data_IF_944967358929
#
_entry.id   IF_944967358929
#
_cell.length_a   1.000
_cell.length_b   1.000
_cell.length_c   1.000
_cell.angle_alpha   90.00
_cell.angle_beta   90.00
_cell.angle_gamma   90.00
#
_symmetry.space_group_name_H-M   'P 1'
#
loop_
_entity.id
_entity.type
_entity.pdbx_description
1 polymer ?
#
# COMPACT_ATOMS: atom_id res chain seq x y z
N UNK A 1 12.71 5.89 12.97
CA UNK A 1 11.73 6.55 12.35
C UNK A 1 10.05 6.73 13.29
N UNK A 2 9.92 8.25 12.98
CA UNK A 2 8.29 8.80 14.02
C UNK A 2 7.69 9.25 13.03
N UNK A 3 6.67 9.11 13.32
CA UNK A 3 5.78 9.72 12.55
C UNK A 3 4.70 10.86 13.09
N UNK A 4 4.44 11.93 12.43
CA UNK A 4 3.53 12.54 12.87
C UNK A 4 2.30 13.16 11.49
N UNK A 5 1.04 13.82 12.00
CA UNK A 5 0.59 13.59 11.18
C UNK A 5 -0.18 15.12 11.06
N UNK A 6 -0.89 16.04 10.07
CA UNK A 6 -1.11 17.05 9.87
C UNK A 6 -2.57 17.00 10.59
N UNK A 7 -3.17 18.32 10.50
CA UNK A 7 -4.61 18.26 11.46
C UNK A 7 -6.05 17.83 10.33
N UNK A 8 -5.46 17.67 9.08
CA UNK A 8 -6.56 17.27 8.27
C UNK A 8 -6.56 15.44 8.36
N UNK A 9 -5.14 15.30 8.73
CA UNK A 9 -5.18 13.39 8.85
C UNK A 9 -5.66 13.34 9.93
N UNK A 10 -5.20 14.14 10.85
CA UNK A 10 -5.92 14.03 12.04
C UNK A 10 -7.54 14.21 12.23
N UNK A 11 -8.39 14.69 11.32
CA UNK A 11 -9.93 15.25 11.15
C UNK A 11 -10.11 13.62 10.42
N UNK A 12 -9.52 13.47 9.58
CA UNK A 12 -9.80 12.04 8.36
C UNK A 12 -9.76 10.43 9.30
N UNK A 13 -8.90 10.77 10.81
CA UNK A 13 -8.55 9.49 11.14
C UNK A 13 -9.98 9.66 12.38
N UNK A 14 -10.00 10.56 12.94
CA UNK A 14 -11.24 10.98 13.83
C UNK A 14 -12.55 10.22 13.27
N UNK A 15 -12.74 10.88 11.98
CA UNK A 15 -14.18 10.52 11.46
C UNK A 15 -14.20 9.30 11.07
N UNK A 16 -13.19 8.36 10.88
CA UNK A 16 -13.57 6.77 10.89
C UNK A 16 -13.08 6.46 12.67
N UNK A 17 -12.82 6.62 13.34
CA UNK A 17 -12.76 6.74 14.90
C UNK A 17 -14.64 6.58 14.99
N UNK A 18 -15.52 7.35 14.37
CA UNK A 18 -16.21 7.78 14.76
C UNK A 18 -17.59 6.61 13.82
N UNK A 19 -17.16 6.17 12.99
CA UNK A 19 -17.98 5.76 12.20
C UNK A 19 -17.48 4.13 12.04
N UNK A 20 -16.64 3.62 12.57
CA UNK A 20 -16.35 2.24 13.07
C UNK A 20 -16.13 1.80 14.56
N UNK A 21 -16.62 0.83 14.73
CA UNK A 21 -16.86 0.17 15.98
C UNK A 21 -15.64 -0.38 16.72
N UNK A 22 -15.08 -1.15 15.83
CA UNK A 22 -13.63 -2.32 15.56
C UNK A 22 -12.22 -1.25 15.95
N UNK A 23 -11.20 -2.10 16.30
CA UNK A 23 -10.34 -1.34 16.87
C UNK A 23 -9.02 -0.61 15.25
N UNK A 24 -9.25 0.21 15.05
CA UNK A 24 -7.97 1.10 14.43
C UNK A 24 -6.83 0.95 14.22
N UNK A 25 -6.36 0.72 13.11
CA UNK A 25 -4.69 0.32 13.38
C UNK A 25 -4.52 1.06 11.77
N UNK A 26 -3.12 1.67 11.75
CA UNK A 26 -2.53 2.26 10.47
C UNK A 26 -0.98 1.36 10.29
N UNK A 27 -1.17 1.31 9.02
CA UNK A 27 -0.10 0.46 8.58
C UNK A 27 0.54 1.22 7.58
N UNK A 28 1.68 1.47 7.29
CA UNK A 28 2.79 1.76 6.32
C UNK A 28 3.06 0.82 5.15
N UNK A 29 3.08 0.88 4.06
CA UNK A 29 3.95 -0.26 3.08
C UNK A 29 2.88 -1.43 3.27
N UNK A 30 2.23 -1.76 3.54
CA UNK A 30 1.43 -3.24 2.96
C UNK A 30 0.63 -2.94 1.93
N UNK A 31 0.57 -2.06 1.22
CA UNK A 31 -0.09 -2.54 -0.46
C UNK A 31 1.22 -3.13 -0.82
N UNK A 32 0.34 -3.56 -2.31
CA UNK A 32 0.92 -4.53 -3.27
C UNK A 32 1.55 -3.59 -4.52
N UNK A 33 0.99 -2.01 -4.33
CA UNK A 33 1.35 -1.12 -5.44
C UNK A 33 1.99 0.27 -4.87
N UNK A 34 1.66 0.43 -3.80
CA UNK A 34 2.28 1.25 -2.99
C UNK A 34 3.07 1.08 -1.41
N UNK A 35 4.01 1.15 -1.47
CA UNK A 35 5.55 0.33 -0.45
C UNK A 35 5.32 1.17 0.13
N UNK A 36 5.69 2.46 0.64
CA UNK A 36 5.37 3.65 0.93
C UNK A 36 3.89 4.17 1.73
N UNK A 37 2.74 3.75 0.95
CA UNK A 37 1.79 4.41 1.47
C UNK A 37 1.26 4.41 3.11
N UNK A 38 0.40 5.07 3.39
CA UNK A 38 -0.47 4.51 4.85
C UNK A 38 -1.77 4.06 4.85
N UNK A 39 -1.96 2.94 5.34
CA UNK A 39 -3.41 2.06 5.30
C UNK A 39 -4.43 2.24 6.82
N UNK A 40 -5.49 2.62 6.52
CA UNK A 40 -6.03 2.57 7.77
C UNK A 40 -7.08 1.65 8.03
N UNK A 41 -7.40 0.95 8.58
CA UNK A 41 -7.98 -0.69 8.62
C UNK A 41 -8.53 -0.78 10.21
N UNK A 42 -9.52 -1.32 10.10
CA UNK A 42 -10.65 -1.60 11.15
C UNK A 42 -10.50 -3.42 11.64
N UNK A 43 -9.84 -3.49 13.09
CA UNK A 43 -9.35 -4.89 13.32
C UNK A 43 -8.27 -5.74 12.67
N UNK A 44 -6.68 -5.00 12.18
CA UNK A 44 -6.12 -5.44 11.61
C UNK A 44 -4.85 -5.60 12.40
N UNK A 45 -4.28 -6.65 12.27
CA UNK A 45 -3.36 -7.06 13.38
C UNK A 45 -1.61 -7.18 12.14
N UNK A 46 -0.89 -5.91 12.59
CA UNK A 46 0.11 -5.68 12.18
C UNK A 46 1.12 -7.08 12.08
N UNK A 47 1.90 -7.00 10.77
CA UNK A 47 2.78 -8.27 10.36
C UNK A 47 4.15 -8.13 11.27
N UNK A 48 4.39 -9.32 11.69
CA UNK A 48 5.91 -9.15 12.79
C UNK A 48 6.77 -8.45 12.16
N UNK A 49 7.02 -8.01 10.99
CA UNK A 49 8.24 -7.10 10.72
C UNK A 49 7.97 -5.69 11.05
N UNK A 50 6.35 -5.12 11.57
CA UNK A 50 5.86 -4.04 11.05
C UNK A 50 5.92 -3.76 13.27
N UNK A 51 6.73 -2.68 13.39
CA UNK A 51 6.67 -1.71 14.92
C UNK A 51 6.18 -0.28 14.70
N UNK A 52 5.37 -0.24 15.75
CA UNK A 52 4.49 0.99 16.07
C UNK A 52 5.82 2.25 16.44
N UNK A 53 5.73 2.84 15.23
CA UNK A 53 6.46 4.67 14.87
C UNK A 53 5.48 5.46 15.18
N UNK A 54 4.33 5.45 15.85
CA UNK A 54 4.02 7.33 16.28
C UNK A 54 2.12 6.64 16.22
N UNK A 55 1.67 7.36 16.54
CA UNK A 55 -0.03 7.36 16.90
C UNK A 55 -0.43 8.83 15.94
N UNK A 56 -1.51 8.69 15.65
CA UNK A 56 -2.43 9.83 15.01
C UNK A 56 -4.29 9.38 15.49
N UNK A 57 -4.42 10.66 16.07
CA UNK A 57 -5.49 10.75 16.83
C UNK A 57 -6.48 9.75 17.75
N UNK A 58 -4.81 9.31 18.04
CA UNK A 58 -5.25 7.71 19.33
C UNK A 58 -5.49 6.65 18.73
N UNK A 59 -4.84 6.12 17.05
CA UNK A 59 -5.09 5.50 16.69
C UNK A 59 -3.58 4.82 16.09
N UNK A 60 -2.81 3.77 16.76
CA UNK A 60 -1.51 3.24 16.32
C UNK A 60 -0.95 2.85 15.20
N UNK A 61 0.43 3.67 14.90
CA UNK A 61 0.57 3.23 13.13
C UNK A 61 2.28 2.98 13.53
N UNK A 62 2.30 1.45 12.94
CA UNK A 62 2.99 0.58 12.37
C UNK A 62 3.47 1.09 10.72
N UNK A 63 5.00 -0.13 11.27
CA UNK A 63 5.94 0.13 9.69
C UNK A 63 6.73 -0.84 9.76
N UNK A 64 7.10 -1.40 8.22
CA UNK A 64 8.00 -2.15 8.29
C UNK A 64 9.46 -1.88 8.44
N UNK A 65 9.97 -3.01 8.48
CA UNK A 65 11.85 -2.88 8.99
C UNK A 65 12.32 -2.10 8.01
N UNK A 66 12.17 -2.08 6.60
CA UNK A 66 12.51 -1.71 5.61
C UNK A 66 12.77 -0.02 5.39
N UNK A 67 11.63 0.34 5.83
CA UNK A 67 10.85 1.86 5.98
C UNK A 67 11.88 2.34 7.16
N UNK A 68 11.83 1.40 8.61
CA UNK A 68 12.09 2.10 9.45
C UNK A 68 13.71 2.58 9.54
N UNK A 69 14.39 1.57 8.51
CA UNK A 69 15.83 1.78 8.07
C UNK A 69 16.20 2.66 7.21
N UNK A 70 15.32 2.83 6.40
CA UNK A 70 15.37 4.00 5.18
C UNK A 70 15.30 5.73 5.82
N UNK A 71 14.74 5.76 7.43
CA UNK A 71 14.70 6.96 8.33
C UNK A 71 14.62 6.43 9.66
N UNK A 72 16.02 6.95 9.37
CA UNK A 72 16.24 6.32 11.08
C UNK A 72 16.46 7.61 12.26
N UNK A 73 16.00 8.79 11.50
CA UNK A 73 16.08 10.02 12.42
C UNK A 73 14.26 10.28 12.64
N UNK A 74 14.01 11.23 13.84
CA UNK A 74 12.84 11.71 14.41
C UNK A 74 12.64 12.89 13.28
N UNK A 75 13.26 13.12 12.30
CA UNK A 75 12.76 13.73 11.22
C UNK A 75 11.67 13.70 10.46
N UNK A 76 10.55 13.76 11.32
CA UNK A 76 9.94 13.35 10.56
C UNK A 76 8.81 13.17 9.01
N UNK A 77 8.83 11.39 9.67
CA UNK A 77 7.41 11.79 8.07
C UNK A 77 6.30 11.91 8.74
N UNK A 78 5.41 12.25 7.67
CA UNK A 78 4.42 13.31 8.14
C UNK A 78 3.14 12.44 7.36
N UNK A 79 2.38 12.09 7.70
CA UNK A 79 0.78 11.35 7.25
C UNK A 79 -0.12 12.90 7.28
N UNK A 80 -0.42 12.95 5.82
CA UNK A 80 -1.13 13.78 5.11
C UNK A 80 -2.18 13.60 4.54
N UNK A 81 -3.40 14.41 4.31
CA UNK A 81 -4.22 13.61 3.10
C UNK A 81 -4.50 14.25 1.83
N UNK A 82 -4.53 13.44 0.91
CA UNK A 82 -4.71 13.60 -0.68
C UNK A 82 -6.15 13.66 -0.78
N UNK A 83 -6.95 14.48 -1.03
CA UNK A 83 -8.36 14.62 -1.86
C UNK A 83 -8.21 14.38 -3.22
N UNK A 84 -9.18 13.08 -3.58
CA UNK A 84 -9.15 12.47 -4.77
C UNK A 84 -9.69 11.51 -4.94
N UNK A 85 -9.78 10.88 -6.14
CA UNK A 85 -10.32 9.35 -6.12
C UNK A 85 -9.39 8.47 -5.74
N UNK A 86 -9.53 7.35 -5.12
CA UNK A 86 -8.61 6.77 -4.38
C UNK A 86 -9.30 5.25 -4.76
N UNK A 87 -8.53 4.02 -5.08
CA UNK A 87 -8.77 2.83 -5.56
C UNK A 87 -8.23 1.87 -4.11
N UNK A 88 -8.84 2.37 -2.86
CA UNK A 88 -7.49 1.65 -2.07
C UNK A 88 -8.87 0.64 -1.02
N UNK A 89 -8.43 -0.28 -0.09
CA UNK A 89 -8.84 -1.06 0.71
C UNK A 89 -9.29 -0.38 2.02
N UNK A 90 -8.59 1.39 2.02
CA UNK A 90 -8.33 1.82 3.41
C UNK A 90 -9.72 2.53 3.77
N UNK A 91 -9.83 2.49 4.66
CA UNK A 91 -11.55 3.30 5.33
C UNK A 91 -11.18 4.86 5.21
N UNK A 92 -10.48 6.13 5.08
CA UNK A 92 -10.84 7.04 3.89
C UNK A 92 -11.05 7.02 2.36
N UNK A 93 -11.01 6.13 1.72
CA UNK A 93 -11.37 6.12 0.38
C UNK A 93 -12.75 6.17 0.31
N UNK A 94 -13.63 5.98 1.10
CA UNK A 94 -15.02 6.01 1.56
C UNK A 94 -15.71 7.60 1.36
N UNK A 95 -14.87 8.29 1.66
CA UNK A 95 -14.98 9.75 1.82
C UNK A 95 -14.16 10.37 0.70
N UNK A 96 -13.81 9.87 -0.48
CA UNK A 96 -13.12 9.95 -1.46
C UNK A 96 -11.59 11.36 -1.38
N UNK A 97 -11.04 10.56 -0.49
CA UNK A 97 -9.31 10.92 -0.05
C UNK A 97 -8.78 9.67 0.62
N UNK A 98 -7.19 9.69 0.17
CA UNK A 98 -6.15 9.08 1.29
C UNK A 98 -4.98 9.26 1.92
N UNK A 99 -4.68 9.05 3.09
CA UNK A 99 -3.35 9.23 3.62
C UNK A 99 -2.41 8.81 2.40
N UNK A 100 -1.50 9.84 2.60
CA UNK A 100 -0.18 9.70 1.55
C UNK A 100 0.67 10.15 3.55
N UNK A 101 2.18 9.47 2.91
CA UNK A 101 3.34 10.45 3.46
C UNK A 101 4.14 11.74 2.80
N UNK A 102 4.76 12.51 3.70
CA UNK A 102 4.92 13.45 3.10
C UNK A 102 6.58 13.99 3.99
N UNK A 103 7.26 14.62 3.68
CA UNK A 103 8.53 14.52 4.53
C UNK A 103 9.75 13.81 4.07
N UNK A 104 10.84 14.39 4.41
CA UNK A 104 12.34 13.86 3.74
C UNK A 104 12.65 13.60 1.98
N UNK A 105 12.40 14.29 1.26
CA UNK A 105 12.44 13.88 0.22
C UNK A 105 11.29 12.92 -0.80
N UNK A 106 10.78 12.28 0.39
CA UNK A 106 8.88 11.53 -0.29
C UNK A 106 8.21 12.78 -0.37
N UNK A 107 8.33 13.69 -1.28
CA UNK A 107 6.89 13.67 -1.91
C UNK A 107 5.81 13.36 -2.76
N UNK A 108 5.72 11.87 -2.21
CA UNK A 108 5.26 10.58 -3.14
C UNK A 108 3.46 11.37 -2.84
N UNK A 109 3.04 12.01 -3.45
CA UNK A 109 1.68 11.91 -3.16
C UNK A 109 0.87 13.40 -3.87
N UNK A 110 2.09 14.31 -4.50
CA UNK A 110 1.71 15.50 -4.47
C UNK A 110 1.52 15.57 -6.09
N UNK A 111 0.67 15.75 -7.29
CA UNK A 111 0.13 15.73 -8.37
C UNK A 111 1.40 15.01 -9.26
N UNK A 112 1.17 13.38 -9.16
CA UNK A 112 1.32 12.88 -10.51
C UNK A 112 0.31 12.65 -11.49
N UNK A 113 0.19 13.05 -11.84
CA UNK A 113 -0.38 12.38 -13.70
C UNK A 113 0.61 11.19 -13.57
N UNK A 114 -0.78 10.18 -13.35
CA UNK A 114 0.08 8.83 -14.11
C UNK A 114 0.79 8.11 -14.77
N UNK A 115 2.33 9.00 -14.18
CA UNK A 115 3.77 8.15 -14.91
C UNK A 115 4.13 7.35 -13.93
N UNK A 116 3.89 7.39 -12.42
CA UNK A 116 4.78 6.50 -11.48
C UNK A 116 4.56 5.13 -11.39
N UNK A 117 3.62 4.27 -11.88
CA UNK A 117 3.40 2.64 -12.54
C UNK A 117 4.28 2.46 -13.95
N UNK A 118 4.54 3.46 -14.51
CA UNK A 118 4.98 3.05 -15.64
C UNK A 118 6.49 2.32 -15.78
N UNK A 119 6.84 1.34 -15.28
CA UNK A 119 7.63 0.47 -15.48
C UNK A 119 7.88 0.59 -17.67
N UNK A 120 9.05 1.58 -17.43
CA UNK A 120 9.46 1.97 -19.37
C UNK A 120 9.07 0.67 -20.16
N UNK A 121 8.48 0.84 -21.43
CA UNK A 121 8.36 -0.30 -22.03
C UNK A 121 9.45 -0.95 -22.06
N UNK A 122 10.16 -2.55 -22.03
CA UNK A 122 11.24 -2.97 -22.59
C UNK A 122 11.68 -2.20 -23.87
N UNK A 123 12.93 -2.23 -24.35
CA UNK A 123 13.27 -1.49 -25.50
C UNK A 123 12.75 -2.06 -26.58
N UNK A 124 12.32 -1.75 -27.84
CA UNK A 124 12.02 -2.11 -29.07
C UNK A 124 12.42 -3.70 -29.11
N UNK A 125 13.43 -4.04 -29.21
CA UNK A 125 14.30 -5.25 -29.77
C UNK A 125 14.17 -6.60 -28.25
N UNK A 126 13.43 -6.22 -27.19
CA UNK A 126 13.24 -7.16 -26.43
C UNK A 126 11.91 -7.77 -26.48
N UNK A 127 10.98 -7.27 -27.20
CA UNK A 127 9.44 -7.44 -27.53
C UNK A 127 9.60 -8.79 -28.32
N UNK A 128 9.68 -10.20 -27.99
CA UNK A 128 9.14 -11.17 -28.48
C UNK A 128 7.88 -11.06 -28.65
N UNK A 129 7.51 -11.43 -30.04
CA UNK A 129 6.24 -11.58 -30.92
C UNK A 129 5.69 -12.64 -30.18
N UNK A 130 4.12 -12.72 -30.29
CA UNK A 130 3.60 -13.41 -29.95
C UNK A 130 3.70 -14.99 -30.96
N UNK A 131 4.62 -14.72 -31.62
CA UNK A 131 4.79 -16.37 -32.38
C UNK A 131 5.88 -16.88 -31.65
N UNK A 132 7.07 -15.94 -31.09
CA UNK A 132 8.05 -16.61 -30.21
C UNK A 132 7.65 -16.96 -29.10
N UNK A 133 6.71 -16.58 -28.49
CA UNK A 133 6.56 -17.22 -27.24
C UNK A 133 5.87 -18.78 -27.26
N UNK A 134 7.10 -19.71 -27.06
CA UNK A 134 6.76 -20.82 -27.45
C UNK A 134 5.39 -21.77 -26.61
N UNK A 135 4.22 -21.73 -26.94
CA UNK A 135 3.09 -22.65 -26.48
C UNK A 135 3.42 -23.72 -26.02
N UNK A 136 4.89 -23.91 -26.02
CA UNK A 136 5.03 -25.43 -25.95
C UNK A 136 5.66 -25.75 -24.21
N UNK A 137 6.01 -24.63 -23.91
CA UNK A 137 6.56 -25.41 -22.26
C UNK A 137 5.20 -25.83 -21.85
N UNK A 138 4.72 -26.99 -21.63
CA UNK A 138 3.70 -27.83 -21.18
C UNK A 138 4.59 -28.02 -20.02
N UNK A 139 3.89 -27.51 -18.99
CA UNK A 139 4.32 -27.61 -17.52
C UNK A 139 4.57 -29.09 -17.41
N UNK A 140 5.61 -29.47 -17.66
CA UNK A 140 5.98 -30.82 -16.97
C UNK A 140 6.09 -31.18 -15.75
N UNK A 141 4.63 -31.99 -15.82
CA UNK A 141 4.08 -32.27 -14.26
C UNK A 141 2.89 -33.05 -13.98
N UNK A 142 2.54 -33.89 -13.47
CA UNK A 142 1.21 -34.97 -14.13
C UNK A 142 0.71 -34.01 -12.52
N UNK A 143 -0.31 -33.80 -12.73
CA UNK A 143 -1.90 -33.26 -11.76
C UNK A 143 -1.73 -33.97 -10.72
N UNK A 144 -1.53 -33.69 -9.87
CA UNK A 144 -1.82 -34.47 -8.54
C UNK A 144 -3.43 -34.95 -8.86
N UNK A 145 -3.90 -36.27 -8.87
CA UNK A 145 -5.15 -36.70 -8.79
C UNK A 145 -6.10 -36.61 -8.24
N UNK A 146 -6.00 -35.28 -7.02
CA UNK A 146 -7.33 -35.04 -6.63
C UNK A 146 -7.88 -33.40 -7.54
N UNK A 147 -6.78 -33.21 -8.66
CA UNK A 147 -7.41 -31.78 -9.90
C UNK A 147 -7.63 -32.77 -11.02
N UNK A 148 -7.56 -34.11 -11.43
CA UNK A 148 -7.89 -34.71 -12.71
C UNK A 148 -9.55 -34.78 -12.50
N UNK A 149 -10.09 -34.38 -11.94
CA UNK A 149 -11.77 -33.78 -12.17
C UNK A 149 -12.34 -32.61 -12.32
N UNK A 150 -11.02 -31.57 -12.23
CA UNK A 150 -11.63 -30.57 -11.89
C UNK A 150 -12.05 -30.05 -13.66
N UNK A 151 -13.10 -29.61 -14.31
CA UNK A 151 -13.29 -29.30 -15.93
C UNK A 151 -13.79 -27.54 -15.91
N UNK A 152 -12.87 -26.90 -16.06
CA UNK A 152 -13.13 -25.59 -16.05
C UNK A 152 -14.45 -24.91 -17.40
N UNK A 153 -15.39 -24.68 -16.85
CA UNK A 153 -16.43 -24.94 -18.12
C UNK A 153 -16.07 -23.48 -18.27
#
# INVERSE_FOLDING_TARGET
MRVSATERAVAVVEQARRSRSGSLTITIGTGCCESTAPFLYEDFWPGPDQERVGEVAGVEVFAPEYLRAGYPGDDGVVIDVYEGPAESMSIETEWGCRLVLRGLGLDIGGSSTDESCMVPPPPATQRRSAAELDVGQRVKGELPEALRGFRVR
#
